data_IF_513296971938
#
_entry.id   IF_513296971938
#
_cell.length_a   1.000
_cell.length_b   1.000
_cell.length_c   1.000
_cell.angle_alpha   90.00
_cell.angle_beta   90.00
_cell.angle_gamma   90.00
#
_symmetry.space_group_name_H-M   'P 1'
#
loop_
_entity.id
_entity.type
_entity.pdbx_description
1 polymer ?
#
# COMPACT_ATOMS: atom_id res chain seq x y z
N UNK A 1 10.08 -23.53 22.71
CA UNK A 1 11.29 -22.39 23.01
C UNK A 1 10.95 -20.99 22.77
N UNK A 2 10.22 -20.25 24.44
CA UNK A 2 9.32 -19.03 24.29
C UNK A 2 10.64 -17.79 24.58
N UNK A 3 11.05 -17.49 23.47
CA UNK A 3 11.84 -16.22 23.33
C UNK A 3 10.70 -15.43 23.52
N UNK A 4 10.99 -14.28 24.09
CA UNK A 4 10.41 -13.16 24.02
C UNK A 4 10.79 -12.42 22.76
N UNK A 5 9.99 -12.49 22.11
CA UNK A 5 10.11 -11.28 20.53
C UNK A 5 10.28 -10.53 21.09
N UNK A 6 11.79 -9.30 21.02
CA UNK A 6 11.67 -7.77 20.54
C UNK A 6 11.83 -7.24 19.79
N UNK A 7 11.03 -6.27 19.64
CA UNK A 7 11.25 -4.71 18.41
C UNK A 7 12.62 -4.95 18.16
N UNK A 8 13.32 -4.62 19.05
CA UNK A 8 15.02 -4.26 18.40
C UNK A 8 15.76 -5.23 17.50
N UNK A 9 15.53 -6.59 17.41
CA UNK A 9 15.74 -7.68 17.04
C UNK A 9 15.33 -8.17 15.31
N UNK A 10 14.25 -7.06 14.79
CA UNK A 10 13.56 -6.81 13.86
C UNK A 10 14.11 -5.20 13.16
N UNK A 11 14.31 -5.86 11.76
CA UNK A 11 14.22 -4.12 10.67
C UNK A 11 13.12 -4.27 9.90
N UNK A 12 12.67 -2.74 10.17
CA UNK A 12 11.19 -2.83 8.67
C UNK A 12 11.97 -1.84 7.85
N UNK A 13 11.63 -2.41 7.01
CA UNK A 13 11.39 -1.39 5.60
C UNK A 13 10.43 -1.20 5.26
N UNK A 14 9.95 0.32 5.17
CA UNK A 14 8.64 0.67 4.43
C UNK A 14 8.73 1.73 3.18
N UNK A 15 7.93 1.96 2.03
CA UNK A 15 8.19 2.48 0.43
C UNK A 15 7.40 1.64 -0.11
N UNK A 16 6.75 2.70 -1.34
CA UNK A 16 5.87 2.38 -2.29
C UNK A 16 6.53 1.28 -3.20
N UNK A 17 7.76 0.85 -3.11
CA UNK A 17 8.60 0.31 -3.61
C UNK A 17 9.47 -0.68 -3.37
N UNK A 18 8.97 -1.59 -2.22
CA UNK A 18 9.43 -2.85 -1.36
C UNK A 18 9.51 -3.84 -1.60
N UNK A 19 8.35 -4.69 -2.35
CA UNK A 19 8.29 -6.15 -3.39
C UNK A 19 9.50 -6.33 -3.83
N UNK A 20 10.18 -7.26 -3.90
CA UNK A 20 11.20 -8.09 -4.32
C UNK A 20 12.58 -7.81 -3.22
N UNK A 21 12.50 -6.95 -1.85
CA UNK A 21 13.81 -6.57 -1.11
C UNK A 21 13.86 -7.32 -0.30
N UNK A 22 13.31 -8.84 0.23
CA UNK A 22 13.04 -9.86 0.44
C UNK A 22 14.12 -10.88 0.02
N UNK A 23 14.44 -10.61 -1.17
CA UNK A 23 15.05 -11.91 -2.13
C UNK A 23 16.63 -11.11 -1.83
N UNK A 24 16.75 -10.26 -1.31
CA UNK A 24 18.02 -9.71 -1.50
C UNK A 24 18.94 -10.17 -0.04
N UNK A 25 17.82 -10.83 0.89
CA UNK A 25 17.99 -11.11 2.27
C UNK A 25 18.27 -12.76 2.28
N UNK A 26 18.92 -13.36 1.55
CA UNK A 26 18.98 -14.83 1.42
C UNK A 26 19.25 -15.65 3.16
N UNK A 27 19.98 -14.83 3.96
CA UNK A 27 20.40 -15.04 5.12
C UNK A 27 19.26 -14.86 6.24
N UNK A 28 18.33 -14.19 6.13
CA UNK A 28 17.30 -13.84 7.24
C UNK A 28 15.99 -14.27 6.46
N UNK A 29 15.20 -14.56 7.47
CA UNK A 29 13.47 -14.79 7.67
C UNK A 29 13.05 -12.62 7.24
N UNK A 30 12.03 -13.09 5.93
CA UNK A 30 11.83 -11.85 5.37
C UNK A 30 10.49 -11.77 4.83
N UNK A 31 9.43 -10.78 5.26
CA UNK A 31 8.21 -11.44 5.55
C UNK A 31 7.46 -9.72 4.34
N UNK A 32 6.59 -10.05 3.55
CA UNK A 32 6.13 -8.58 3.53
C UNK A 32 4.32 -8.72 3.92
N UNK A 33 3.91 -7.65 4.24
CA UNK A 33 2.55 -7.43 4.65
C UNK A 33 2.30 -5.67 3.64
N UNK A 34 1.11 -5.59 3.85
CA UNK A 34 0.27 -4.19 2.74
C UNK A 34 -0.80 -4.11 3.82
N UNK A 35 -1.22 -2.69 3.85
CA UNK A 35 -2.67 -2.16 4.41
C UNK A 35 -3.02 -1.70 3.09
N UNK A 36 -4.04 -1.74 2.74
CA UNK A 36 -4.87 -1.35 1.67
C UNK A 36 -5.74 -0.23 2.14
N UNK A 37 -6.42 0.48 1.08
CA UNK A 37 -7.37 1.62 1.39
C UNK A 37 -8.52 1.35 0.18
N UNK A 38 -9.76 1.16 -0.37
CA UNK A 38 -10.22 1.98 -1.11
C UNK A 38 -10.10 2.51 -2.19
N UNK A 39 -9.89 2.03 -3.62
CA UNK A 39 -9.09 3.15 -4.22
C UNK A 39 -9.45 4.35 -4.91
N UNK A 40 -10.82 4.68 -4.61
CA UNK A 40 -11.84 5.82 -5.02
C UNK A 40 -11.17 6.50 -3.45
N UNK A 41 -11.44 6.39 -2.31
CA UNK A 41 -10.97 6.61 -1.40
C UNK A 41 -9.48 7.29 -0.79
N UNK A 42 -8.75 6.48 -1.82
CA UNK A 42 -7.48 6.72 -1.55
C UNK A 42 -6.99 7.39 -2.41
N UNK A 43 -7.81 7.80 -3.38
CA UNK A 43 -7.39 8.56 -4.36
C UNK A 43 -7.70 10.36 -4.46
N UNK A 44 -8.95 10.19 -3.28
CA UNK A 44 -9.75 11.63 -2.76
C UNK A 44 -9.03 11.98 -1.19
N UNK A 45 -8.29 10.88 -1.22
CA UNK A 45 -7.18 11.29 -0.01
C UNK A 45 -5.99 11.80 -0.26
N UNK A 46 -5.49 11.42 -1.57
CA UNK A 46 -4.40 11.52 -2.16
C UNK A 46 -4.45 13.32 -2.86
N UNK A 47 -5.28 13.26 -3.44
CA UNK A 47 -5.47 14.75 -4.08
C UNK A 47 -5.88 15.95 -2.75
N UNK A 48 -6.68 15.58 -1.63
CA UNK A 48 -6.66 16.48 -1.09
C UNK A 48 -5.86 16.87 -0.40
N UNK A 49 -5.03 15.69 0.27
CA UNK A 49 -3.65 16.25 1.00
C UNK A 49 -2.71 16.89 0.06
N UNK A 50 -2.21 16.69 -1.31
CA UNK A 50 -1.66 17.54 -2.23
C UNK A 50 -2.19 18.57 -2.24
N UNK A 51 -3.77 19.21 -2.26
CA UNK A 51 -4.58 20.25 -2.07
C UNK A 51 -4.09 21.55 -0.52
N UNK A 52 -3.45 20.55 -0.08
CA UNK A 52 -2.98 20.91 1.21
C UNK A 52 -1.38 21.39 1.58
N UNK A 53 -1.22 21.26 0.41
CA UNK A 53 0.25 21.37 0.54
C UNK A 53 1.19 20.23 1.09
N UNK A 54 0.68 18.64 0.84
CA UNK A 54 1.45 17.67 1.18
C UNK A 54 2.09 17.29 0.09
N UNK A 55 3.18 16.74 -0.13
CA UNK A 55 4.54 16.24 -0.85
C UNK A 55 3.31 15.29 -1.58
N UNK A 56 3.57 15.20 -2.79
CA UNK A 56 2.94 14.58 -4.00
C UNK A 56 3.86 14.30 -5.01
N UNK A 57 4.18 13.47 -5.81
CA UNK A 57 4.64 12.77 -6.99
C UNK A 57 4.21 13.64 -8.10
N UNK A 58 3.20 13.85 -8.17
CA UNK A 58 1.73 14.18 -9.13
C UNK A 58 1.50 15.88 -8.80
N UNK A 59 1.58 16.61 -9.10
CA UNK A 59 1.32 17.58 -8.84
C UNK A 59 -0.59 17.87 -9.21
N UNK A 60 -1.28 18.33 -8.28
CA UNK A 60 -2.63 18.73 -8.16
C UNK A 60 -2.89 20.31 -8.30
N UNK A 61 -1.79 21.00 -8.65
CA UNK A 61 -1.97 22.86 -9.23
C UNK A 61 -3.19 22.68 -9.86
N UNK A 62 -4.31 23.13 -10.14
CA UNK A 62 -5.36 23.60 -11.42
C UNK A 62 -5.83 22.55 -11.89
N UNK A 63 -5.91 21.06 -11.79
CA UNK A 63 -6.70 20.04 -11.47
C UNK A 63 -7.60 20.16 -11.07
N UNK A 64 -8.75 19.03 -11.58
CA UNK A 64 -10.08 18.70 -11.20
C UNK A 64 -10.13 17.24 -10.67
N UNK A 65 -10.14 16.74 -9.91
CA UNK A 65 -10.04 15.26 -8.73
C UNK A 65 -10.15 14.38 -10.02
N UNK A 66 -10.51 14.23 -11.52
CA UNK A 66 -10.37 13.19 -12.44
C UNK A 66 -9.12 13.62 -13.08
N UNK A 67 -8.70 14.99 -13.84
CA UNK A 67 -7.44 14.62 -13.97
C UNK A 67 -6.22 13.98 -13.27
N UNK A 68 -6.43 14.66 -11.89
CA UNK A 68 -5.78 14.54 -10.85
C UNK A 68 -5.60 12.45 -10.78
N UNK A 69 -7.10 12.42 -11.18
CA UNK A 69 -6.88 10.70 -10.58
C UNK A 69 -6.45 9.82 -12.25
N UNK A 70 -6.36 10.68 -13.14
CA UNK A 70 -5.80 10.59 -14.51
C UNK A 70 -4.18 10.22 -14.14
N UNK A 71 -3.96 11.50 -14.45
CA UNK A 71 -2.41 11.18 -13.92
C UNK A 71 -1.62 10.13 -13.06
N UNK A 72 -2.35 10.22 -11.54
CA UNK A 72 -1.80 9.35 -10.66
C UNK A 72 -1.92 8.12 -10.63
N UNK A 73 -2.97 7.62 -11.84
CA UNK A 73 -3.07 6.05 -12.30
C UNK A 73 -3.49 4.83 -11.24
N UNK A 74 -2.92 4.04 -11.46
CA UNK A 74 -3.30 2.74 -10.67
C UNK A 74 -2.61 2.29 -9.56
N UNK A 75 -2.17 3.69 -8.24
CA UNK A 75 -0.96 3.59 -7.46
C UNK A 75 -0.79 1.87 -7.03
N UNK A 76 -1.76 1.09 -5.93
CA UNK A 76 -1.34 -0.03 -5.70
C UNK A 76 -0.59 -1.11 -6.47
N UNK A 77 -1.59 -0.88 -8.00
CA UNK A 77 -0.92 -2.02 -9.44
C UNK A 77 0.74 -1.30 -9.37
N UNK A 78 0.51 -0.15 -10.00
CA UNK A 78 2.34 0.14 -9.83
C UNK A 78 3.33 0.03 -8.96
N UNK A 79 2.86 0.40 -7.54
CA UNK A 79 3.77 -0.44 -6.52
C UNK A 79 4.11 -1.93 -6.67
N UNK A 80 2.97 -2.88 -6.85
CA UNK A 80 3.51 -4.59 -6.68
C UNK A 80 4.10 -4.92 -8.01
N UNK A 81 3.43 -4.04 -9.51
CA UNK A 81 4.24 -4.73 -10.90
C UNK A 81 5.99 -3.48 -10.91
N UNK A 82 6.01 -2.83 -10.04
CA UNK A 82 7.35 -2.74 -9.80
C UNK A 82 7.96 -3.51 -8.59
N UNK A 83 9.31 -4.04 -9.29
CA UNK A 83 10.15 -4.92 -8.49
C UNK A 83 11.48 -4.24 -8.35
N UNK A 84 11.87 -4.37 -7.01
CA UNK A 84 13.17 -3.59 -6.73
C UNK A 84 14.15 -4.58 -6.58
N UNK A 85 15.38 -4.59 -7.43
CA UNK A 85 16.45 -5.25 -7.49
C UNK A 85 17.67 -4.06 -6.02
N UNK A 86 17.54 -4.93 -5.49
CA UNK A 86 18.71 -4.28 -4.60
C UNK A 86 19.89 -4.86 -4.47
N UNK A 87 21.15 -4.48 -5.09
CA UNK A 87 22.33 -4.98 -4.76
C UNK A 87 23.56 -3.81 -3.54
N UNK A 88 24.06 -5.08 -3.27
CA UNK A 88 25.09 -4.69 -2.55
C UNK A 88 26.61 -4.30 -3.59
N UNK A 89 26.87 -3.65 -3.42
CA UNK A 89 28.45 -2.83 -4.28
C UNK A 89 29.72 -3.54 -2.87
N UNK A 90 30.05 -4.41 -3.18
CA UNK A 90 30.86 -5.42 -2.29
C UNK A 90 30.55 -5.73 -0.85
N UNK A 91 30.81 -6.77 -0.73
CA UNK A 91 31.24 -7.77 0.68
C UNK A 91 29.70 -8.04 1.71
N UNK A 92 28.81 -8.31 1.54
CA UNK A 92 27.33 -8.28 2.34
C UNK A 92 27.30 -8.90 3.50
N UNK A 93 28.46 -9.17 4.12
CA UNK A 93 28.83 -9.63 5.55
C UNK A 93 28.35 -8.68 6.40
N UNK A 94 28.65 -7.18 6.29
CA UNK A 94 28.48 -6.20 6.95
C UNK A 94 26.68 -5.23 6.84
N UNK A 95 25.62 -5.46 7.08
CA UNK A 95 24.88 -4.94 7.31
C UNK A 95 24.55 -2.99 7.65
N UNK A 96 25.58 -3.13 8.25
CA UNK A 96 25.46 -1.52 9.02
C UNK A 96 25.87 -0.86 8.76
N UNK A 97 26.67 -1.15 7.26
CA UNK A 97 27.54 0.15 7.00
C UNK A 97 28.03 0.50 5.27
N UNK A 98 27.55 -0.08 4.47
CA UNK A 98 26.96 0.07 3.35
C UNK A 98 26.12 0.62 2.72
N UNK A 99 26.25 1.52 1.28
CA UNK A 99 25.01 2.12 0.38
C UNK A 99 24.94 0.87 -0.41
N UNK A 100 23.37 0.50 0.15
CA UNK A 100 22.73 -0.02 -0.93
C UNK A 100 22.28 0.22 -2.37
N UNK A 101 22.64 -0.16 -3.58
CA UNK A 101 22.00 0.53 -4.78
C UNK A 101 20.83 -0.24 -4.94
N UNK A 102 19.92 -0.01 -5.09
CA UNK A 102 18.65 -0.45 -5.68
C UNK A 102 17.82 -0.09 -6.79
N UNK A 103 17.92 -0.21 -7.74
CA UNK A 103 17.37 -0.12 -8.87
C UNK A 103 16.30 -0.65 -9.06
N UNK A 104 15.21 0.42 -9.76
CA UNK A 104 13.86 0.18 -10.12
C UNK A 104 13.52 -0.32 -10.98
N UNK A 105 13.55 -2.16 -11.55
CA UNK A 105 13.28 -2.75 -12.75
C UNK A 105 12.00 -2.58 -13.21
N UNK A 106 11.62 -1.16 -13.79
CA UNK A 106 10.35 -1.30 -15.01
C UNK A 106 10.30 -2.39 -15.67
N UNK A 107 9.72 -3.19 -15.18
CA UNK A 107 9.68 -4.20 -15.85
C UNK A 107 8.65 -3.87 -17.21
N UNK A 108 9.22 -3.50 -18.44
CA UNK A 108 8.79 -3.02 -19.69
C UNK A 108 7.27 -3.66 -19.95
N UNK A 109 6.90 -4.37 -19.44
CA UNK A 109 5.45 -4.64 -19.38
C UNK A 109 4.55 -3.58 -19.14
N UNK A 110 4.78 -2.86 -18.53
CA UNK A 110 3.56 -1.24 -18.03
C UNK A 110 3.45 -0.31 -19.59
N UNK A 111 4.29 -0.57 -20.36
CA UNK A 111 4.04 -0.39 -21.88
C UNK A 111 3.31 -0.41 -22.81
N UNK A 112 2.74 -1.75 -22.99
CA UNK A 112 1.34 -2.70 -23.68
C UNK A 112 0.27 -2.88 -22.56
N UNK A 113 -0.53 -2.91 -23.01
CA UNK A 113 -2.09 -2.87 -22.13
C UNK A 113 -2.52 -4.25 -21.94
N UNK A 114 -1.57 -5.32 -22.89
CA UNK A 114 -1.77 -6.72 -22.68
C UNK A 114 -1.00 -7.15 -22.49
N UNK A 115 0.06 -7.04 -21.61
CA UNK A 115 0.78 -7.46 -20.94
C UNK A 115 0.43 -6.85 -19.70
N UNK A 116 -0.16 -5.50 -19.05
CA UNK A 116 -0.79 -4.93 -18.26
C UNK A 116 -2.28 -5.96 -17.60
N UNK A 117 -2.95 -6.17 -18.25
CA UNK A 117 -3.81 -7.50 -18.25
C UNK A 117 -3.75 -8.63 -17.49
N UNK A 118 -2.85 -9.21 -18.53
CA UNK A 118 -2.26 -10.60 -17.62
C UNK A 118 -0.96 -10.08 -16.37
N UNK A 119 -0.19 -8.90 -16.49
CA UNK A 119 0.06 -8.88 -14.88
C UNK A 119 -1.03 -8.56 -13.96
N UNK A 120 -2.02 -7.78 -14.08
CA UNK A 120 -3.31 -7.60 -13.38
C UNK A 120 -3.54 -8.95 -12.88
N UNK A 121 -3.99 -9.52 -13.96
CA UNK A 121 -4.72 -11.40 -13.43
C UNK A 121 -3.84 -12.07 -12.86
N UNK A 122 -1.91 -11.88 -13.25
CA UNK A 122 -1.20 -12.70 -12.32
C UNK A 122 -1.18 -12.36 -11.07
N UNK A 123 -1.06 -10.15 -10.58
CA UNK A 123 -1.14 -10.48 -9.26
C UNK A 123 -2.09 -10.96 -8.50
N UNK A 124 -3.69 -10.78 -9.02
CA UNK A 124 -4.45 -11.36 -8.18
C UNK A 124 -4.65 -12.35 -7.80
N UNK A 125 -4.35 -13.68 -9.06
CA UNK A 125 -4.02 -15.02 -8.63
C UNK A 125 -3.37 -15.14 -7.73
N UNK A 126 -2.30 -13.95 -6.94
CA UNK A 126 -1.15 -14.72 -6.60
C UNK A 126 -1.10 -13.68 -5.04
N UNK A 127 -1.47 -12.68 -5.22
CA UNK A 127 -1.73 -11.89 -4.14
C UNK A 127 -1.28 -12.23 -2.63
N UNK A 128 -2.28 -13.54 -2.44
CA UNK A 128 -2.18 -14.07 -0.67
C UNK A 128 -0.79 -14.76 -0.66
N UNK A 129 0.17 -14.78 -1.85
CA UNK A 129 1.61 -15.76 -1.42
C UNK A 129 2.86 -14.61 -1.23
N UNK A 130 2.48 -13.48 -1.71
CA UNK A 130 3.11 -12.00 -1.22
C UNK A 130 3.23 -11.71 -0.05
N UNK A 131 1.90 -11.45 0.53
CA UNK A 131 1.94 -10.76 1.54
C UNK A 131 1.53 -11.82 3.29
N UNK A 132 1.99 -12.08 4.21
CA UNK A 132 2.13 -12.66 5.49
C UNK A 132 0.63 -12.14 5.83
N UNK A 133 0.32 -10.61 5.70
CA UNK A 133 -0.79 -10.35 6.43
C UNK A 133 -0.89 -9.28 5.12
N UNK A 134 -2.45 -8.92 4.65
CA UNK A 134 -3.10 -7.79 4.08
C UNK A 134 -4.23 -7.26 4.87
N UNK A 135 -3.88 -5.93 4.98
CA UNK A 135 -5.00 -5.55 6.19
C UNK A 135 -5.63 -4.22 5.01
N UNK A 136 -6.96 -3.52 5.77
CA UNK A 136 -7.44 -2.58 5.33
C UNK A 136 -7.48 -1.00 6.08
N UNK A 137 -7.43 -0.69 5.81
CA UNK A 137 -7.46 1.15 6.41
C UNK A 137 -8.22 1.16 6.73
N UNK A 138 -10.10 0.98 6.61
CA UNK A 138 -11.18 0.85 6.77
C UNK A 138 -11.61 0.21 8.20
N UNK A 139 -10.64 -0.51 7.98
CA UNK A 139 -10.74 -1.55 9.75
C UNK A 139 -9.34 -1.72 10.72
N UNK A 140 -8.37 -0.47 10.85
CA UNK A 140 -7.33 -0.26 10.82
C UNK A 140 -6.98 -1.43 12.48
N UNK A 141 -8.14 -1.14 13.33
CA UNK A 141 -8.32 -1.80 14.57
C UNK A 141 -7.46 -3.49 14.52
N UNK A 142 -8.62 -4.30 13.57
CA UNK A 142 -8.50 -5.26 12.92
C UNK A 142 -6.95 -5.86 12.48
N UNK A 143 -6.75 -5.07 11.32
CA UNK A 143 -5.24 -5.08 10.72
C UNK A 143 -4.16 -4.96 12.04
N UNK A 144 -4.39 -4.00 12.77
CA UNK A 144 -3.60 -4.11 13.91
C UNK A 144 -3.06 -5.15 14.77
N UNK A 145 -4.55 -6.15 14.81
CA UNK A 145 -4.86 -6.89 15.36
C UNK A 145 -4.22 -8.38 15.21
N UNK A 146 -4.00 -8.27 13.58
CA UNK A 146 -3.56 -9.17 12.44
C UNK A 146 -2.52 -9.28 12.35
N UNK A 147 -1.81 -8.26 12.21
CA UNK A 147 -0.21 -7.96 12.37
C UNK A 147 0.07 -8.25 13.75
N UNK A 148 -0.07 -7.84 14.78
CA UNK A 148 0.36 -8.18 15.96
C UNK A 148 0.20 -9.84 16.57
N UNK A 149 -0.66 -10.86 15.77
CA UNK A 149 -0.70 -12.40 15.83
C UNK A 149 0.23 -12.74 15.21
N UNK A 150 0.53 -12.62 13.86
CA UNK A 150 1.11 -12.83 12.82
C UNK A 150 2.11 -12.98 12.96
N UNK A 151 3.09 -11.70 13.84
CA UNK A 151 4.39 -11.24 13.67
C UNK A 151 5.03 -11.04 15.36
N UNK A 152 4.27 -11.36 16.05
CA UNK A 152 4.76 -11.95 17.43
C UNK A 152 5.04 -10.15 18.30
N UNK A 153 4.88 -9.11 16.97
CA UNK A 153 5.18 -8.16 17.15
C UNK A 153 4.07 -7.01 18.13
N UNK A 154 4.15 -6.02 19.19
CA UNK A 154 2.90 -5.55 19.56
C UNK A 154 2.67 -4.26 18.65
N UNK A 155 2.40 -4.58 17.68
CA UNK A 155 1.65 -3.32 16.83
C UNK A 155 0.26 -3.07 17.21
N UNK A 156 -0.57 -4.01 17.88
CA UNK A 156 -2.03 -2.87 18.17
C UNK A 156 -1.69 -2.80 19.55
N UNK A 157 -1.15 -3.10 20.27
CA UNK A 157 -0.58 -2.66 21.78
C UNK A 157 0.31 -1.38 21.83
N UNK A 158 1.43 -0.54 20.66
CA UNK A 158 1.30 0.72 20.77
C UNK A 158 0.89 1.79 19.66
N UNK A 159 -0.25 0.91 18.70
CA UNK A 159 -0.12 1.70 17.65
C UNK A 159 -1.45 2.16 17.86
N UNK A 160 -2.69 1.43 18.65
CA UNK A 160 -3.83 1.59 18.72
C UNK A 160 -4.35 3.10 18.81
N UNK A 161 -3.86 3.49 19.52
CA UNK A 161 -4.00 5.17 20.14
C UNK A 161 -3.57 6.28 19.09
N UNK A 162 -2.62 5.50 18.27
CA UNK A 162 -1.76 7.00 17.08
C UNK A 162 -2.36 6.70 16.28
N UNK A 163 -2.95 7.83 16.05
CA UNK A 163 -3.64 8.48 14.81
C UNK A 163 -2.48 9.12 13.81
N UNK A 164 -1.62 9.31 13.90
CA UNK A 164 -1.40 9.70 13.10
C UNK A 164 -1.70 10.27 11.75
N UNK A 165 -1.63 11.12 10.77
CA UNK A 165 -2.05 11.30 9.17
C UNK A 165 -3.97 10.84 9.88
N UNK A 166 -4.19 10.74 10.31
CA UNK A 166 -5.73 10.66 10.74
C UNK A 166 -6.64 11.35 10.09
N UNK A 167 -6.44 12.10 8.84
CA UNK A 167 -7.75 13.16 7.93
C UNK A 167 -7.31 14.63 8.78
N UNK A 168 -6.00 15.13 9.41
CA UNK A 168 -6.37 16.12 10.15
C UNK A 168 -6.17 17.34 8.94
N UNK A 169 -7.03 17.33 8.30
CA UNK A 169 -7.37 18.65 7.33
C UNK A 169 -7.60 19.74 8.22
N UNK A 170 -7.04 20.40 8.05
CA UNK A 170 -6.91 21.87 9.11
C UNK A 170 -7.98 22.46 8.94
N UNK A 171 -8.40 22.23 10.62
CA UNK A 171 -9.36 23.65 10.64
C UNK A 171 -10.81 23.51 10.01
N UNK A 172 -10.69 23.11 9.26
CA UNK A 172 -12.46 23.03 8.22
C UNK A 172 -13.41 22.61 8.82
N UNK A 173 -14.56 22.96 8.50
CA UNK A 173 -15.99 22.60 8.74
C UNK A 173 -15.53 20.94 8.47
N UNK A 174 -15.61 20.07 9.39
CA UNK A 174 -15.72 18.37 8.70
C UNK A 174 -16.76 18.00 7.64
N UNK A 175 -17.81 18.55 7.65
CA UNK A 175 -19.26 18.64 6.54
C UNK A 175 -18.77 18.97 5.68
N UNK A 176 -18.13 20.38 5.65
CA UNK A 176 -17.44 21.14 4.14
C UNK A 176 -16.69 19.62 3.63
N UNK A 177 -16.19 19.32 4.47
CA UNK A 177 -14.73 17.96 3.78
C UNK A 177 -15.35 17.09 3.35
N UNK A 178 -16.41 16.59 4.27
CA UNK A 178 -17.20 15.54 4.24
C UNK A 178 -18.13 15.98 2.49
N UNK A 179 -18.69 16.71 2.49
CA UNK A 179 -19.78 17.12 1.21
C UNK A 179 -18.54 17.37 -0.13
N UNK A 180 -17.19 17.67 -0.21
CA UNK A 180 -16.57 17.67 -0.94
C UNK A 180 -15.81 16.39 -1.66
N UNK A 181 -15.83 15.40 -0.38
CA UNK A 181 -14.73 14.04 -0.84
C UNK A 181 -16.21 13.28 -1.42
N UNK A 182 -17.55 13.44 -1.42
CA UNK A 182 -18.66 12.89 -1.81
C UNK A 182 -19.06 13.47 -3.11
N UNK A 183 -18.70 14.83 -3.47
CA UNK A 183 -18.66 14.78 -4.81
C UNK A 183 -17.64 14.44 -5.37
N UNK A 184 -16.45 14.78 -4.96
CA UNK A 184 -15.15 13.67 -5.49
C UNK A 184 -15.22 12.57 -6.13
N UNK A 185 -16.48 12.32 -5.02
CA UNK A 185 -16.19 10.41 -5.67
C UNK A 185 -17.25 10.91 -6.61
N UNK A 186 -18.24 11.31 -7.01
CA UNK A 186 -19.39 11.35 -7.80
C UNK A 186 -18.81 11.23 -9.02
N UNK A 187 -17.88 12.37 -9.19
CA UNK A 187 -17.30 13.10 -10.23
C UNK A 187 -16.25 11.85 -10.79
N UNK A 188 -15.62 11.76 -9.90
CA UNK A 188 -14.30 10.18 -10.42
C UNK A 188 -15.76 8.96 -10.82
N UNK A 189 -16.61 8.37 -10.27
CA UNK A 189 -17.74 7.22 -10.46
C UNK A 189 -18.43 7.69 -12.20
N UNK A 190 -18.73 8.81 -12.14
CA UNK A 190 -19.46 9.34 -12.96
C UNK A 190 -18.26 9.64 -14.67
N UNK A 191 -17.03 9.78 -14.56
CA UNK A 191 -15.91 9.41 -15.52
C UNK A 191 -15.37 7.93 -15.81
N UNK A 192 -15.85 7.22 -17.18
CA UNK A 192 -15.51 6.19 -17.59
C UNK A 192 -13.72 5.90 -17.88
N UNK A 193 -13.22 7.39 -18.08
CA UNK A 193 -11.41 7.51 -18.30
C UNK A 193 -11.34 7.11 -16.58
N UNK A 194 -11.22 7.80 -15.63
CA UNK A 194 -11.34 6.92 -14.18
C UNK A 194 -11.03 6.18 -14.09
N UNK A 195 -12.57 5.18 -14.57
CA UNK A 195 -12.98 3.77 -13.94
C UNK A 195 -12.52 3.06 -14.70
N UNK A 196 -11.72 3.31 -15.79
CA UNK A 196 -10.53 2.31 -16.46
C UNK A 196 -9.37 2.11 -16.13
N UNK A 197 -9.01 3.63 -15.84
CA UNK A 197 -7.32 3.71 -15.10
C UNK A 197 -7.23 3.35 -13.57
N UNK A 198 -8.36 3.55 -13.36
CA UNK A 198 -8.20 2.71 -11.15
C UNK A 198 -9.17 1.33 -11.57
N UNK A 199 -9.11 1.28 -12.35
CA UNK A 199 -9.58 -0.76 -12.81
C UNK A 199 -8.78 -1.52 -12.11
N UNK A 200 -7.49 -1.54 -12.36
CA UNK A 200 -6.35 -2.54 -11.97
C UNK A 200 -6.17 -2.21 -10.11
N UNK A 201 -6.31 -1.24 -9.68
CA UNK A 201 -6.73 -0.96 -7.63
C UNK A 201 -8.08 -1.59 -7.51
N UNK A 202 -8.85 -1.25 -8.24
CA UNK A 202 -10.19 -1.76 -8.15
C UNK A 202 -10.42 -3.59 -7.14
N UNK A 203 -9.27 -4.12 -8.57
CA UNK A 203 -9.76 -5.67 -8.88
C UNK A 203 -8.76 -5.90 -7.71
N UNK A 204 -7.49 -5.59 -6.97
CA UNK A 204 -6.57 -5.89 -7.05
C UNK A 204 -7.73 -5.52 -5.39
N UNK A 205 -7.95 -4.30 -4.79
CA UNK A 205 -8.59 -4.44 -3.44
C UNK A 205 -9.75 -5.64 -3.28
N UNK A 206 -10.39 -5.75 -4.52
CA UNK A 206 -11.36 -6.79 -4.05
C UNK A 206 -10.97 -8.14 -3.62
N UNK A 207 -9.76 -8.41 -4.13
CA UNK A 207 -9.28 -10.08 -3.81
C UNK A 207 -7.92 -9.57 -2.63
N UNK A 208 -7.62 -8.21 -2.43
CA UNK A 208 -7.12 -8.43 -0.94
C UNK A 208 -8.11 -8.05 0.31
N UNK A 209 -9.02 -7.45 0.25
CA UNK A 209 -10.60 -7.62 0.51
C UNK A 209 -10.77 -8.68 1.39
N UNK A 210 -11.08 -10.44 0.57
CA UNK A 210 -11.15 -11.61 0.30
C UNK A 210 -10.64 -11.90 1.42
N UNK A 211 -8.98 -11.59 0.98
CA UNK A 211 -7.86 -12.10 1.56
C UNK A 211 -8.10 -12.08 2.86
N UNK A 212 -8.10 -10.32 3.26
CA UNK A 212 -7.97 -9.79 4.53
C UNK A 212 -9.25 -10.77 5.10
N UNK A 213 -10.63 -10.82 4.70
CA UNK A 213 -11.40 -11.64 5.62
C UNK A 213 -11.04 -13.06 6.07
N UNK A 214 -10.92 -13.58 4.92
CA UNK A 214 -10.15 -15.16 5.53
C UNK A 214 -9.56 -14.97 6.86
N UNK A 215 -8.40 -14.09 6.51
CA UNK A 215 -7.64 -14.08 7.72
C UNK A 215 -8.11 -13.47 9.34
N UNK A 216 -8.62 -12.39 8.67
CA UNK A 216 -9.71 -12.41 9.86
C UNK A 216 -10.34 -13.16 10.40
N UNK A 217 -11.36 -13.82 9.90
CA UNK A 217 -12.05 -15.07 10.08
C UNK A 217 -11.23 -16.04 10.84
N UNK A 218 -10.02 -16.21 10.86
CA UNK A 218 -9.08 -17.44 11.42
C UNK A 218 -8.46 -16.68 12.39
N UNK A 219 -8.38 -15.51 12.31
CA UNK A 219 -8.02 -14.88 13.74
C UNK A 219 -8.89 -14.79 14.51
N UNK A 220 -10.48 -15.06 14.88
CA UNK A 220 -11.00 -14.85 15.74
C UNK A 220 -11.79 -16.09 15.80
N UNK A 221 -11.33 -17.16 15.04
CA UNK A 221 -11.88 -18.52 15.56
C UNK A 221 -10.74 -19.26 16.37
N UNK A 222 -9.51 -18.69 16.71
CA UNK A 222 -8.83 -19.65 17.70
C UNK A 222 -9.27 -18.96 18.68
#
# INVERSE_FOLDING_TARGET
MNGVIKPEDHDIMMGGASLGVCESFSSRRCSYFTIVREPYDRMISHYFFCKEGGESSISCDNKTIEEFAIDAGSIFFAQLALTVDCRCENNCNDLSKQPWHCSNDYKTYYANAEHKEEMLQYLVQHLDKYFAVIGLTEEYEVTLNLLQHTFGLPFHDRCHETRQNAGSYGTQDKRELDEKKTEALKAMQASQRVKEILHPDVVLYERAKEIYNIQKTKLFST
#
